data_IF_982544492464
#
_entry.id   IF_982544492464
#
_cell.length_a   1.000
_cell.length_b   1.000
_cell.length_c   1.000
_cell.angle_alpha   90.00
_cell.angle_beta   90.00
_cell.angle_gamma   90.00
#
_symmetry.space_group_name_H-M   'P 1'
#
loop_
_entity.id
_entity.type
_entity.pdbx_description
1 polymer ?
#
# COMPACT_ATOMS: atom_id res chain seq x y z
N UNK A 1 -25.72 -7.01 33.20
CA UNK A 1 -25.28 -6.34 31.93
C UNK A 1 -24.39 -7.64 30.93
N UNK A 2 -24.94 -8.34 29.77
CA UNK A 2 -24.36 -9.13 29.05
C UNK A 2 -23.48 -8.57 28.36
N UNK A 3 -22.01 -8.76 28.64
CA UNK A 3 -21.02 -8.71 28.09
C UNK A 3 -21.16 -8.96 26.54
N UNK A 4 -20.78 -7.77 25.52
CA UNK A 4 -20.94 -8.71 24.09
C UNK A 4 -19.67 -9.02 23.84
N UNK A 5 -19.83 -10.42 23.50
CA UNK A 5 -19.06 -11.43 23.57
C UNK A 5 -17.93 -10.89 21.85
N UNK A 6 -18.52 -10.45 21.17
CA UNK A 6 -18.08 -9.90 19.56
C UNK A 6 -17.02 -8.84 19.83
N UNK A 7 -17.16 -7.93 20.88
CA UNK A 7 -15.72 -6.56 20.95
C UNK A 7 -14.65 -6.88 21.47
N UNK A 8 -14.65 -8.12 22.62
CA UNK A 8 -13.32 -8.72 23.05
C UNK A 8 -12.53 -9.64 21.71
N UNK A 9 -13.23 -10.35 21.36
CA UNK A 9 -12.55 -11.14 20.73
C UNK A 9 -12.08 -10.76 19.03
N UNK A 10 -12.80 -9.61 18.77
CA UNK A 10 -11.79 -8.31 18.03
C UNK A 10 -11.02 -7.67 17.80
N UNK A 11 -10.70 -7.05 19.33
CA UNK A 11 -9.83 -6.45 19.71
C UNK A 11 -8.50 -7.24 19.70
N UNK A 12 -8.79 -8.70 20.78
CA UNK A 12 -8.00 -9.94 20.56
C UNK A 12 -6.99 -9.90 19.21
N UNK A 13 -8.08 -9.95 18.22
CA UNK A 13 -7.70 -10.28 16.91
C UNK A 13 -6.85 -9.18 16.13
N UNK A 14 -6.90 -7.96 16.49
CA UNK A 14 -6.58 -6.39 16.31
C UNK A 14 -5.07 -6.61 16.91
N UNK A 15 -4.96 -7.02 18.55
CA UNK A 15 -3.73 -7.16 19.18
C UNK A 15 -2.60 -7.94 18.62
N UNK A 16 -3.16 -9.29 18.11
CA UNK A 16 -2.22 -9.92 17.74
C UNK A 16 -1.85 -9.87 16.08
N UNK A 17 -2.32 -9.04 15.02
CA UNK A 17 -2.19 -8.64 14.18
C UNK A 17 -1.06 -7.79 14.02
N UNK A 18 -1.52 -6.32 14.88
CA UNK A 18 -1.00 -5.76 15.23
C UNK A 18 0.92 -5.77 15.88
N UNK A 19 0.89 -6.79 17.02
CA UNK A 19 1.67 -7.52 17.22
C UNK A 19 2.88 -7.86 16.45
N UNK A 20 2.43 -9.22 15.48
CA UNK A 20 2.67 -9.95 14.54
C UNK A 20 3.66 -9.16 13.49
N UNK A 21 2.86 -7.90 13.08
CA UNK A 21 3.26 -6.92 11.96
C UNK A 21 4.46 -6.73 12.39
N UNK A 22 4.53 -6.36 13.54
CA UNK A 22 5.76 -4.98 14.33
C UNK A 22 6.68 -6.57 13.79
N UNK A 23 6.71 -7.65 14.38
CA UNK A 23 7.89 -8.56 14.56
C UNK A 23 7.98 -9.16 13.51
N UNK A 24 6.92 -8.94 12.08
CA UNK A 24 7.54 -9.25 10.94
C UNK A 24 8.77 -8.21 10.35
N UNK A 25 8.18 -7.13 9.96
CA UNK A 25 8.79 -5.77 9.62
C UNK A 25 10.04 -6.12 10.52
N UNK A 26 10.48 -6.04 11.74
CA UNK A 26 11.80 -6.25 11.97
C UNK A 26 12.51 -6.94 11.74
N UNK A 27 12.18 -8.41 12.00
CA UNK A 27 12.55 -9.48 11.97
C UNK A 27 12.61 -10.91 10.72
N UNK A 28 11.71 -10.43 9.84
CA UNK A 28 10.92 -10.92 8.70
C UNK A 28 10.28 -12.10 9.15
N UNK A 29 9.36 -12.52 8.13
CA UNK A 29 8.41 -13.67 8.39
C UNK A 29 9.39 -15.12 8.93
N UNK A 30 10.29 -15.78 8.50
CA UNK A 30 10.63 -16.78 8.83
C UNK A 30 10.98 -16.79 10.09
N UNK A 31 11.89 -16.07 10.60
CA UNK A 31 12.10 -15.77 12.38
C UNK A 31 11.02 -15.52 12.93
N UNK A 32 9.80 -15.32 12.70
CA UNK A 32 8.99 -15.01 13.89
C UNK A 32 8.06 -15.91 14.14
N UNK A 33 7.78 -16.55 15.43
CA UNK A 33 6.67 -18.28 15.82
C UNK A 33 5.19 -17.28 16.58
N UNK A 34 4.73 -18.53 16.44
CA UNK A 34 3.39 -17.89 17.25
C UNK A 34 3.93 -17.81 18.46
N UNK A 35 4.42 -18.26 19.50
CA UNK A 35 4.95 -17.92 20.89
C UNK A 35 5.43 -17.16 20.31
N UNK A 36 6.15 -16.06 20.07
CA UNK A 36 6.83 -14.60 20.25
C UNK A 36 5.88 -13.68 19.48
N UNK A 37 4.73 -13.91 19.00
CA UNK A 37 3.71 -13.38 18.98
C UNK A 37 2.76 -13.01 19.92
N UNK A 38 2.50 -14.13 20.63
CA UNK A 38 1.51 -14.58 21.74
C UNK A 38 2.20 -13.66 22.97
N UNK A 39 3.63 -13.84 22.86
CA UNK A 39 4.28 -13.33 24.15
C UNK A 39 4.47 -11.56 23.86
N UNK A 40 4.42 -10.93 22.65
CA UNK A 40 4.38 -9.67 22.11
C UNK A 40 2.94 -9.08 22.83
N UNK A 41 1.86 -9.89 22.61
CA UNK A 41 0.65 -9.58 22.89
C UNK A 41 0.44 -9.60 24.49
N UNK A 42 1.13 -10.18 25.41
CA UNK A 42 0.88 -10.64 26.85
C UNK A 42 -0.16 -11.90 27.08
N UNK A 43 -0.21 -12.86 26.26
CA UNK A 43 -1.45 -13.54 26.35
C UNK A 43 -0.83 -14.70 25.94
N UNK A 44 -1.21 -15.68 26.63
CA UNK A 44 -1.07 -17.54 26.56
C UNK A 44 -0.96 -17.96 24.91
N UNK A 45 -0.25 -18.49 25.07
CA UNK A 45 -0.03 -19.51 23.36
C UNK A 45 -1.01 -20.56 22.42
N UNK A 46 -1.97 -20.78 23.78
CA UNK A 46 -3.63 -21.92 23.59
C UNK A 46 -4.59 -20.56 23.66
N UNK A 47 -4.37 -19.54 23.86
CA UNK A 47 -5.30 -18.45 23.78
C UNK A 47 -5.40 -17.67 22.57
N UNK A 48 -3.88 -17.74 21.82
CA UNK A 48 -3.56 -17.21 20.52
C UNK A 48 -4.10 -18.23 18.79
N UNK A 49 -4.01 -19.58 19.50
CA UNK A 49 -4.55 -20.64 18.26
C UNK A 49 -5.99 -20.47 18.77
N UNK A 50 -6.35 -20.21 19.58
CA UNK A 50 -8.10 -20.12 19.49
C UNK A 50 -8.76 -18.43 17.91
N UNK A 51 -7.44 -17.87 18.15
CA UNK A 51 -8.08 -16.74 17.04
C UNK A 51 -7.45 -17.23 15.73
N UNK A 52 -6.48 -17.52 15.98
CA UNK A 52 -5.60 -17.91 14.50
C UNK A 52 -5.12 -19.57 14.75
N UNK A 53 -5.08 -20.50 13.74
CA UNK A 53 -5.10 -21.68 13.63
C UNK A 53 -3.44 -22.00 13.23
N UNK A 54 -3.02 -20.94 12.42
CA UNK A 54 -1.40 -20.89 12.21
C UNK A 54 -0.90 -19.74 11.94
N UNK A 55 0.44 -19.12 11.51
CA UNK A 55 0.86 -18.20 11.30
C UNK A 55 0.89 -17.83 9.56
N UNK A 56 0.34 -18.61 9.04
CA UNK A 56 0.19 -18.20 7.81
C UNK A 56 -0.79 -17.17 7.46
N UNK A 57 -2.13 -17.54 8.71
CA UNK A 57 -3.48 -16.96 8.92
C UNK A 57 -3.21 -15.78 9.42
N UNK A 58 -2.62 -16.06 10.41
CA UNK A 58 -1.88 -14.58 10.87
C UNK A 58 -1.80 -13.06 9.39
N UNK A 59 -0.31 -14.09 9.02
CA UNK A 59 0.32 -13.66 8.24
C UNK A 59 -0.78 -12.97 6.60
N UNK A 60 -1.41 -13.74 6.39
CA UNK A 60 -2.71 -13.78 5.39
C UNK A 60 -3.47 -12.16 5.61
N UNK A 61 -3.80 -12.92 6.80
CA UNK A 61 -4.96 -11.58 7.58
C UNK A 61 -4.56 -10.65 6.70
N UNK A 62 -3.52 -10.10 8.07
CA UNK A 62 -2.58 -8.45 7.82
C UNK A 62 -2.37 -7.89 6.46
N UNK A 63 -1.95 -9.57 5.53
CA UNK A 63 -1.70 -8.63 4.12
C UNK A 63 -2.76 -8.63 3.45
N UNK A 64 -4.21 -9.20 4.01
CA UNK A 64 -5.39 -9.20 3.08
C UNK A 64 -6.20 -7.44 3.35
N UNK A 65 -5.73 -7.51 5.12
CA UNK A 65 -6.18 -6.26 6.18
C UNK A 65 -5.85 -5.05 5.14
N UNK A 66 -4.48 -4.83 5.22
CA UNK A 66 -3.96 -3.93 4.15
C UNK A 66 -4.08 -3.37 2.61
N UNK A 67 -4.48 -4.55 1.99
CA UNK A 67 -4.68 -4.74 0.36
C UNK A 67 -6.48 -3.69 0.53
N UNK A 68 -7.45 -4.05 1.50
CA UNK A 68 -8.51 -3.99 1.18
C UNK A 68 -8.57 -2.61 1.95
N UNK A 69 -7.75 -2.04 3.00
CA UNK A 69 -7.95 -0.81 3.18
C UNK A 69 -7.03 0.28 2.46
N UNK A 70 -5.98 -0.12 1.55
CA UNK A 70 -5.60 0.76 0.28
C UNK A 70 -6.55 0.62 -0.76
N UNK A 71 -7.03 -0.23 -1.16
CA UNK A 71 -8.00 -0.14 -2.05
C UNK A 71 -9.48 1.03 -1.62
N UNK A 72 -9.81 0.75 -0.28
CA UNK A 72 -11.14 1.53 -0.15
C UNK A 72 -10.49 2.86 0.33
N UNK A 73 -9.19 3.29 0.66
CA UNK A 73 -8.70 4.27 0.58
C UNK A 73 -8.37 5.25 -0.50
N UNK A 74 -7.88 4.44 -1.43
CA UNK A 74 -8.40 4.95 -3.13
C UNK A 74 -9.06 5.11 -3.76
N UNK A 75 -10.60 4.52 -3.67
CA UNK A 75 -11.79 4.70 -3.73
C UNK A 75 -11.95 5.91 -3.50
N UNK A 76 -11.91 5.92 -2.09
CA UNK A 76 -12.12 7.79 -1.89
C UNK A 76 -11.45 8.61 -2.48
N UNK A 77 -10.17 8.09 -2.66
CA UNK A 77 -9.49 9.57 -3.08
C UNK A 77 -9.73 9.45 -4.32
N UNK A 78 -9.88 9.02 -5.41
CA UNK A 78 -10.29 9.29 -6.78
C UNK A 78 -11.36 9.40 -6.75
N UNK A 79 -12.38 9.54 -6.38
CA UNK A 79 -13.83 10.18 -6.41
C UNK A 79 -14.19 11.93 -6.87
N UNK A 80 -13.30 12.36 -6.98
CA UNK A 80 -13.95 13.97 -6.55
C UNK A 80 -12.43 14.00 -8.15
N UNK A 81 -11.77 13.19 -8.79
CA UNK A 81 -10.90 13.67 -9.54
C UNK A 81 -11.81 12.85 -11.45
N UNK A 82 -11.89 14.03 -11.89
CA UNK A 82 -12.78 13.72 -13.21
C UNK A 82 -12.10 13.31 -14.45
N UNK A 83 -10.92 14.56 -14.79
CA UNK A 83 -9.81 13.89 -15.92
C UNK A 83 -8.63 12.84 -15.81
N UNK A 84 -7.90 12.22 -16.31
CA UNK A 84 -6.66 11.33 -16.75
C UNK A 84 -5.85 11.74 -15.40
N UNK A 85 -5.58 13.25 -16.01
CA UNK A 85 -4.36 13.92 -15.26
C UNK A 85 -4.69 14.39 -13.83
N UNK A 86 -6.52 14.70 -13.50
CA UNK A 86 -6.66 15.01 -12.08
C UNK A 86 -6.06 13.49 -11.57
N UNK A 87 -6.68 12.32 -11.62
CA UNK A 87 -6.69 11.30 -11.56
C UNK A 87 -5.07 10.62 -10.99
N UNK A 88 -4.29 11.02 -11.83
CA UNK A 88 -3.22 10.22 -11.77
C UNK A 88 -1.97 11.66 -10.93
N UNK A 89 -2.65 12.84 -10.75
CA UNK A 89 -2.09 13.82 -9.69
C UNK A 89 -2.20 13.46 -8.47
N UNK A 90 -3.82 12.86 -8.32
CA UNK A 90 -4.12 12.26 -6.91
C UNK A 90 -3.52 11.03 -6.58
N UNK A 91 -3.41 10.13 -7.38
CA UNK A 91 -2.49 8.55 -7.62
C UNK A 91 -1.28 8.72 -6.55
N UNK A 92 -0.78 9.92 -7.35
CA UNK A 92 0.90 9.78 -6.85
C UNK A 92 0.91 10.59 -5.74
N UNK A 93 -0.12 11.63 -5.34
CA UNK A 93 0.14 11.99 -3.58
C UNK A 93 -0.66 10.91 -2.98
N UNK A 94 -1.44 10.30 -3.26
CA UNK A 94 -2.07 9.25 -2.59
C UNK A 94 -1.24 7.90 -2.26
N UNK A 95 -0.66 7.46 -3.16
CA UNK A 95 0.37 6.63 -3.06
C UNK A 95 1.28 6.73 -2.39
N UNK A 96 2.09 7.97 -2.64
CA UNK A 96 3.32 8.35 -1.96
C UNK A 96 3.14 8.85 -0.48
N UNK A 97 1.61 9.09 0.04
CA UNK A 97 1.57 9.66 1.45
C UNK A 97 0.68 8.34 2.10
N UNK A 98 0.38 7.55 1.56
CA UNK A 98 -0.29 6.43 2.42
C UNK A 98 1.13 5.41 2.90
N UNK A 99 1.88 5.26 1.60
CA UNK A 99 3.11 4.33 1.72
C UNK A 99 3.55 4.56 2.78
N UNK A 100 4.28 6.29 2.94
CA UNK A 100 4.96 6.87 4.05
C UNK A 100 4.42 6.91 5.25
N UNK A 101 2.94 7.02 5.59
CA UNK A 101 2.30 6.86 6.90
C UNK A 101 2.42 5.64 7.18
N UNK A 102 2.36 4.40 6.43
CA UNK A 102 2.37 2.79 6.48
C UNK A 102 2.97 1.67 6.49
N UNK A 103 4.82 2.27 6.82
CA UNK A 103 5.80 1.74 6.66
C UNK A 103 5.61 0.37 6.69
N UNK A 104 5.54 -0.37 7.76
CA UNK A 104 5.69 -1.65 8.53
C UNK A 104 4.58 -2.96 6.91
N UNK A 105 2.95 -2.34 7.27
CA UNK A 105 2.29 -2.59 6.31
C UNK A 105 2.96 -2.99 4.84
N UNK A 106 3.60 -2.00 4.11
CA UNK A 106 3.75 -1.73 2.64
C UNK A 106 4.94 -2.63 2.69
N UNK A 107 6.18 -2.51 3.76
CA UNK A 107 7.33 -2.64 3.66
C UNK A 107 7.34 -4.53 3.67
N UNK A 108 6.24 -5.35 4.94
CA UNK A 108 6.04 -6.18 4.90
C UNK A 108 5.40 -7.35 4.00
N UNK A 109 4.37 -6.05 2.70
CA UNK A 109 3.73 -6.79 1.53
C UNK A 109 4.81 -6.81 0.56
N UNK A 110 5.87 -6.00 0.46
CA UNK A 110 6.49 -6.20 -0.33
C UNK A 110 7.54 -6.94 -0.20
N UNK A 111 8.28 -7.20 0.65
CA UNK A 111 8.98 -8.20 0.96
C UNK A 111 9.11 -9.55 1.39
N UNK A 112 7.77 -9.35 1.85
CA UNK A 112 7.31 -11.04 2.43
C UNK A 112 6.67 -11.56 1.67
N UNK A 113 5.84 -10.64 0.63
CA UNK A 113 5.21 -11.83 -0.23
C UNK A 113 5.35 -12.60 -1.03
N UNK A 114 6.34 -13.46 -0.73
CA UNK A 114 6.98 -14.30 -1.89
C UNK A 114 6.76 -15.59 -0.35
N UNK A 115 6.49 -15.57 0.82
CA UNK A 115 6.51 -16.22 1.99
C UNK A 115 5.13 -17.11 2.45
N UNK A 116 3.82 -15.72 1.40
CA UNK A 116 2.69 -16.53 1.65
C UNK A 116 2.79 -17.97 0.44
N UNK A 117 1.28 -18.82 1.30
CA UNK A 117 1.10 -19.99 0.60
C UNK A 117 0.36 -19.70 -0.34
N UNK A 118 0.48 -20.76 -1.52
CA UNK A 118 -0.07 -20.41 -3.09
C UNK A 118 -1.98 -20.11 -2.76
N UNK A 119 -2.76 -20.29 -2.13
CA UNK A 119 -3.87 -19.77 -2.12
C UNK A 119 -4.34 -18.60 -1.91
N UNK A 120 -3.22 -18.18 -0.08
CA UNK A 120 -3.30 -16.84 0.16
C UNK A 120 -2.69 -15.53 -1.14
N UNK A 121 -1.38 -16.32 -1.67
CA UNK A 121 -0.67 -15.13 -2.52
C UNK A 121 -2.17 -14.78 -3.56
N UNK A 122 -2.61 -16.12 -4.11
CA UNK A 122 -3.69 -15.77 -5.24
C UNK A 122 -4.63 -14.58 -4.77
N UNK A 123 -5.31 -14.98 -3.52
CA UNK A 123 -5.99 -13.73 -3.05
C UNK A 123 -5.28 -12.18 -3.18
N UNK A 124 -4.01 -12.18 -2.61
CA UNK A 124 -4.03 -10.61 -2.19
C UNK A 124 -3.09 -10.26 -3.82
N UNK A 125 -2.59 -11.58 -4.52
CA UNK A 125 -2.50 -10.92 -6.14
C UNK A 125 -3.91 -10.56 -6.86
N UNK A 126 -4.58 -11.19 -6.33
CA UNK A 126 -6.11 -10.75 -7.15
C UNK A 126 -6.58 -9.07 -6.55
N UNK A 127 -6.02 -8.71 -5.46
CA UNK A 127 -6.44 -7.62 -4.96
C UNK A 127 -5.31 -5.95 -5.76
N UNK A 128 -4.07 -6.63 -5.41
CA UNK A 128 -2.90 -6.30 -5.96
C UNK A 128 -3.08 -5.96 -7.87
N UNK A 129 -3.55 -6.73 -8.34
CA UNK A 129 -4.13 -6.63 -10.22
C UNK A 129 -4.92 -5.66 -10.15
N UNK A 130 -6.25 -5.47 -8.92
CA UNK A 130 -7.41 -4.38 -9.11
C UNK A 130 -6.41 -3.04 -9.60
N UNK A 131 -5.42 -2.88 -8.28
CA UNK A 131 -4.83 -1.48 -8.07
C UNK A 131 -3.98 -0.86 -9.36
N UNK A 132 -3.37 -2.47 -9.78
CA UNK A 132 -2.36 -2.10 -10.74
C UNK A 132 -3.67 -1.50 -12.36
N UNK A 133 -4.84 -2.04 -12.17
CA UNK A 133 -5.48 -1.95 -13.58
C UNK A 133 -6.32 -0.87 -13.34
N UNK A 134 -6.15 -0.37 -11.93
CA UNK A 134 -7.19 1.06 -11.75
C UNK A 134 -6.16 2.05 -12.94
N UNK A 135 -5.18 1.91 -12.42
CA UNK A 135 -4.19 2.50 -13.12
C UNK A 135 -3.90 2.58 -14.12
N UNK A 136 -3.87 1.84 -14.76
CA UNK A 136 -2.96 1.24 -16.41
C UNK A 136 -4.61 1.64 -17.09
N UNK A 137 -5.71 1.77 -16.47
CA UNK A 137 -7.30 2.57 -16.97
C UNK A 137 -7.19 3.66 -17.19
N UNK A 138 -6.29 4.53 -16.46
CA UNK A 138 -6.45 5.98 -16.22
C UNK A 138 -5.50 6.65 -17.06
N UNK A 139 -4.43 5.58 -17.10
CA UNK A 139 -3.00 6.17 -18.75
C UNK A 139 -4.01 5.58 -19.77
N UNK A 140 -4.54 4.83 -19.66
CA UNK A 140 -5.02 4.56 -21.06
C UNK A 140 -6.10 5.42 -22.00
N UNK A 141 -6.81 6.12 -20.81
CA UNK A 141 -7.65 7.05 -20.79
C UNK A 141 -7.07 8.53 -21.43
N UNK A 142 -6.06 8.77 -20.66
CA UNK A 142 -5.27 9.86 -20.92
C UNK A 142 -4.79 9.72 -22.25
N UNK A 143 -3.79 8.55 -22.74
CA UNK A 143 -3.36 8.22 -23.86
C UNK A 143 -4.12 8.82 -25.00
N UNK A 144 -5.29 8.14 -25.01
CA UNK A 144 -6.35 7.97 -25.90
C UNK A 144 -7.22 9.16 -25.85
N UNK A 145 -6.70 9.81 -25.15
CA UNK A 145 -7.42 11.59 -25.13
C UNK A 145 -6.41 12.62 -25.43
N UNK A 146 -5.46 12.27 -25.87
CA UNK A 146 -3.73 12.92 -25.74
C UNK A 146 -3.22 13.34 -24.99
N UNK A 147 -3.60 13.29 -23.54
CA UNK A 147 -2.65 13.74 -22.44
C UNK A 147 -1.64 13.28 -21.88
N UNK A 148 -1.52 11.93 -22.59
CA UNK A 148 -0.49 11.27 -21.98
C UNK A 148 0.41 10.44 -22.94
N UNK A 149 1.87 10.46 -22.56
CA UNK A 149 2.59 10.05 -24.13
C UNK A 149 3.31 8.38 -23.64
N UNK A 150 2.33 7.60 -23.48
CA UNK A 150 2.52 6.36 -22.96
C UNK A 150 2.88 5.33 -24.10
N UNK A 151 4.25 4.67 -23.75
CA UNK A 151 3.76 3.52 -25.52
C UNK A 151 2.66 2.29 -25.05
N UNK A 152 3.31 2.02 -23.79
CA UNK A 152 2.18 1.01 -23.00
C UNK A 152 1.77 1.34 -21.81
N UNK A 153 0.52 1.73 -21.20
CA UNK A 153 -0.44 1.95 -20.31
C UNK A 153 -0.04 0.78 -19.01
N UNK A 154 0.08 -0.43 -19.19
CA UNK A 154 0.24 -1.61 -18.63
C UNK A 154 2.03 -1.81 -17.94
N UNK A 155 2.81 -1.32 -18.53
CA UNK A 155 4.24 -1.25 -17.89
C UNK A 155 4.51 0.03 -17.81
N UNK A 156 4.02 1.40 -17.99
CA UNK A 156 3.84 2.58 -17.38
C UNK A 156 3.28 2.38 -15.96
N UNK A 157 2.12 1.60 -15.96
CA UNK A 157 1.51 1.59 -14.42
C UNK A 157 2.52 1.11 -13.60
N UNK A 158 3.25 -0.26 -14.37
CA UNK A 158 3.99 -0.64 -13.30
C UNK A 158 5.09 -0.24 -12.56
N UNK A 159 5.68 0.38 -14.36
CA UNK A 159 6.85 1.85 -13.37
C UNK A 159 6.42 2.90 -12.42
N UNK A 160 5.09 3.15 -12.57
CA UNK A 160 4.86 4.15 -11.82
C UNK A 160 4.70 3.78 -10.24
N UNK A 161 3.78 2.62 -10.14
CA UNK A 161 3.86 2.29 -8.99
C UNK A 161 5.05 1.34 -8.23
N UNK A 162 6.43 1.23 -8.86
CA UNK A 162 7.49 0.63 -8.46
C UNK A 162 8.23 1.92 -7.78
N UNK A 163 8.54 2.82 -8.86
CA UNK A 163 9.05 4.16 -8.53
C UNK A 163 8.47 5.08 -7.21
N UNK A 164 6.90 5.17 -7.23
CA UNK A 164 6.40 5.82 -5.94
C UNK A 164 6.63 4.81 -4.31
N UNK A 165 6.47 3.25 -4.58
CA UNK A 165 6.33 2.39 -3.60
C UNK A 165 8.07 2.63 -2.85
N UNK A 166 9.13 2.95 -3.66
CA UNK A 166 10.31 3.35 -3.97
C UNK A 166 10.78 3.98 -2.87
N UNK A 167 9.80 5.00 -1.97
CA UNK A 167 9.89 5.65 -1.08
C UNK A 167 9.94 5.04 0.10
N UNK A 168 9.38 4.32 0.32
CA UNK A 168 9.74 3.46 1.48
C UNK A 168 11.10 2.59 2.13
N UNK A 169 11.84 2.76 1.24
CA UNK A 169 13.25 1.77 1.59
C UNK A 169 13.68 3.33 2.20
N UNK A 170 13.75 4.10 1.80
CA UNK A 170 14.86 5.52 2.31
C UNK A 170 14.22 6.61 2.93
N UNK A 171 12.89 7.09 2.94
CA UNK A 171 12.02 7.77 3.76
C UNK A 171 12.35 7.54 4.98
N UNK A 172 12.96 8.63 6.03
CA UNK A 172 12.68 8.70 7.46
C UNK A 172 11.52 9.99 7.93
N UNK A 173 10.84 10.01 8.84
CA UNK A 173 10.83 10.83 9.88
C UNK A 173 11.33 11.75 10.30
N UNK A 174 11.60 13.21 9.92
CA UNK A 174 12.25 14.16 10.41
C UNK A 174 13.36 14.27 9.74
N UNK A 175 13.86 13.47 8.55
CA UNK A 175 14.67 13.47 7.48
C UNK A 175 14.77 15.40 7.13
N UNK A 176 15.61 15.40 5.81
CA UNK A 176 15.94 16.61 5.40
C UNK A 176 14.69 17.41 4.49
N UNK A 177 13.68 16.19 3.90
CA UNK A 177 12.60 16.98 3.13
C UNK A 177 11.59 16.43 4.00
N UNK A 178 10.17 16.99 4.25
CA UNK A 178 8.67 16.74 5.19
C UNK A 178 8.11 15.88 4.09
N UNK A 179 7.31 15.18 4.16
CA UNK A 179 6.12 14.29 3.24
C UNK A 179 5.61 15.43 2.25
N UNK A 180 5.26 16.63 2.04
CA UNK A 180 4.56 17.44 1.19
C UNK A 180 5.55 17.81 0.44
N UNK A 181 7.16 17.93 0.50
CA UNK A 181 8.10 18.12 -0.26
C UNK A 181 8.21 17.03 -1.52
N UNK A 182 8.33 16.04 -0.61
CA UNK A 182 8.73 14.47 -1.68
C UNK A 182 7.66 14.37 -2.26
N UNK A 183 6.32 14.23 -1.61
CA UNK A 183 4.81 14.19 -2.67
C UNK A 183 4.71 15.00 -4.46
N UNK A 184 5.10 17.01 -4.04
CA UNK A 184 5.65 17.75 -5.22
C UNK A 184 6.89 17.20 -5.68
N UNK A 185 8.22 16.43 -4.94
CA UNK A 185 9.10 15.84 -6.00
C UNK A 185 8.33 14.75 -6.94
N UNK A 186 7.85 13.80 -6.18
CA UNK A 186 7.54 12.51 -6.88
C UNK A 186 6.45 12.80 -7.98
N UNK A 187 5.27 13.33 -7.80
CA UNK A 187 4.50 14.42 -8.47
C UNK A 187 4.96 14.61 -9.93
N UNK A 188 6.12 16.02 -9.67
CA UNK A 188 6.73 16.02 -10.93
C UNK A 188 7.64 15.33 -11.63
N UNK A 189 8.21 14.20 -11.49
CA UNK A 189 9.17 12.93 -12.01
C UNK A 189 7.69 12.22 -12.28
N UNK A 190 6.59 11.71 -11.72
CA UNK A 190 5.75 10.66 -12.39
C UNK A 190 5.17 11.53 -13.68
N UNK A 191 4.62 12.56 -13.47
CA UNK A 191 4.24 14.11 -14.73
C UNK A 191 5.26 13.88 -15.51
N UNK A 192 6.47 13.87 -15.56
CA UNK A 192 7.28 14.00 -16.48
C UNK A 192 7.79 12.31 -17.42
N UNK A 193 7.18 11.68 -16.45
CA UNK A 193 7.32 10.33 -17.30
C UNK A 193 6.34 10.10 -18.44
N UNK A 194 5.45 10.64 -17.90
CA UNK A 194 3.96 10.14 -19.05
C UNK A 194 3.47 11.32 -19.94
N UNK A 195 3.65 12.30 -19.49
CA UNK A 195 3.36 13.98 -20.10
C UNK A 195 4.15 14.17 -21.29
N UNK A 196 3.83 14.66 -22.39
CA UNK A 196 4.71 15.62 -23.43
C UNK A 196 5.10 16.62 -22.43
N UNK A 197 6.19 16.80 -23.48
CA UNK A 197 7.45 18.29 -22.88
C UNK A 197 6.72 19.63 -22.86
N UNK A 198 5.60 19.58 -23.93
CA UNK A 198 4.92 21.15 -23.82
C UNK A 198 3.60 21.06 -22.43
N UNK A 199 3.18 19.71 -22.11
CA UNK A 199 2.43 20.40 -20.49
C UNK A 199 3.24 20.27 -19.37
N UNK A 200 4.56 19.72 -19.60
CA UNK A 200 5.16 19.72 -18.44
C UNK A 200 6.25 20.95 -18.19
N UNK A 201 6.07 22.04 -18.91
CA UNK A 201 6.25 23.25 -18.89
C UNK A 201 5.02 24.34 -18.17
N UNK A 202 3.97 23.58 -18.53
CA UNK A 202 2.71 24.44 -17.81
C UNK A 202 2.48 24.12 -16.31
N UNK A 203 2.79 22.96 -16.11
CA UNK A 203 2.33 22.02 -14.98
C UNK A 203 4.07 22.94 -13.98
N UNK A 204 4.78 23.32 -14.46
CA UNK A 204 6.39 24.23 -13.83
C UNK A 204 6.20 25.48 -13.69
N UNK A 205 5.11 26.05 -14.77
CA UNK A 205 4.40 27.79 -14.00
C UNK A 205 3.14 27.40 -13.12
N UNK A 206 2.75 26.87 -12.98
CA UNK A 206 1.20 27.02 -11.86
C UNK A 206 1.98 26.29 -10.67
N UNK A 207 3.07 25.92 -10.23
CA UNK A 207 4.01 25.87 -9.21
C UNK A 207 4.90 27.07 -8.65
N UNK A 208 4.99 27.81 -9.35
CA UNK A 208 5.85 29.16 -9.39
C UNK A 208 5.22 30.16 -8.92
#
# INVERSE_FOLDING_TARGET
MARTAGSSGEKTNKAITTAALALFAERGYAAVSMRSIAQEVGIQVGALYNHFATKQEVFAKIMLDHMHELLAAWDVAIKDASTPVEKIETFVRFHVRYHMTRHNEVFTSFMELRSLEPENFAKIEALRKRYEYDIRDILKQGRDAGDFQVADPHVSAMALIAMLTGVTTWYKSGGRLDMSEIEEIYLALAMRSICCEQQTSQLAKKAS
#
